data_IF_033268738857
#
_entry.id   IF_033268738857
#
_cell.length_a   1.000
_cell.length_b   1.000
_cell.length_c   1.000
_cell.angle_alpha   90.00
_cell.angle_beta   90.00
_cell.angle_gamma   90.00
#
_symmetry.space_group_name_H-M   'P 1'
#
loop_
_entity.id
_entity.type
_entity.pdbx_description
1 polymer ?
#
# COMPACT_ATOMS: atom_id res chain seq x y z
N UNK A 1 10.56 -26.59 -3.18
CA UNK A 1 10.16 -25.59 -4.38
C UNK A 1 8.90 -25.23 -4.24
N UNK A 2 8.30 -26.63 -4.56
CA UNK A 2 6.83 -26.12 -5.16
C UNK A 2 5.97 -25.47 -3.69
N UNK A 3 6.83 -25.84 -2.34
CA UNK A 3 6.29 -25.50 -0.93
C UNK A 3 6.36 -23.76 -1.36
N UNK A 4 7.94 -23.74 -1.89
CA UNK A 4 7.87 -21.96 -1.70
C UNK A 4 7.14 -21.41 -3.04
N UNK A 5 6.38 -21.92 -3.74
CA UNK A 5 6.06 -21.79 -4.39
C UNK A 5 4.48 -21.15 -4.10
N UNK A 6 4.03 -22.11 -3.15
CA UNK A 6 2.65 -22.05 -2.81
C UNK A 6 2.59 -21.05 -1.42
N UNK A 7 4.07 -20.71 -1.24
CA UNK A 7 3.77 -20.29 0.28
C UNK A 7 3.80 -18.46 -0.72
N UNK A 8 4.62 -18.63 -1.36
CA UNK A 8 5.21 -16.81 -2.67
C UNK A 8 3.50 -16.76 -2.97
N UNK A 9 2.16 -17.38 -3.26
CA UNK A 9 1.08 -17.21 -3.89
C UNK A 9 0.80 -16.03 -2.36
N UNK A 10 0.59 -16.11 -1.37
CA UNK A 10 0.69 -15.47 -0.25
C UNK A 10 1.23 -14.07 -0.14
N UNK A 11 2.52 -14.73 0.09
CA UNK A 11 3.69 -13.64 0.58
C UNK A 11 3.16 -12.70 -0.90
N UNK A 12 2.92 -13.00 -2.37
CA UNK A 12 3.20 -12.29 -3.02
C UNK A 12 1.81 -11.11 -3.13
N UNK A 13 0.95 -11.59 -2.56
CA UNK A 13 -0.68 -11.23 -2.25
C UNK A 13 -0.38 -10.10 -1.72
N UNK A 14 0.44 -10.67 -0.68
CA UNK A 14 0.65 -9.23 0.94
C UNK A 14 1.72 -7.75 0.58
N UNK A 15 2.64 -8.69 -0.32
CA UNK A 15 3.96 -8.02 -1.12
C UNK A 15 3.20 -6.87 -1.96
N UNK A 16 2.03 -7.20 -2.75
CA UNK A 16 1.63 -6.36 -3.90
C UNK A 16 0.99 -5.66 -3.22
N UNK A 17 -0.08 -5.54 -1.95
CA UNK A 17 -0.75 -4.79 -1.38
C UNK A 17 -0.11 -3.81 -0.46
N UNK A 18 1.34 -4.12 0.02
CA UNK A 18 1.77 -3.19 0.20
C UNK A 18 2.73 -2.42 -0.71
N UNK A 19 2.83 -2.75 -1.73
CA UNK A 19 3.68 -1.76 -2.67
C UNK A 19 2.65 -1.03 -3.17
N UNK A 20 1.72 -1.72 -3.41
CA UNK A 20 0.38 -0.86 -3.75
C UNK A 20 0.28 0.55 -3.19
N UNK A 21 0.07 0.37 -1.51
CA UNK A 21 -0.01 1.40 -0.59
C UNK A 21 0.89 2.37 -0.69
N UNK A 22 1.61 1.70 -0.99
CA UNK A 22 3.27 2.46 -0.85
C UNK A 22 3.41 3.97 -2.25
N UNK A 23 2.85 3.10 -3.56
CA UNK A 23 2.71 3.52 -4.20
C UNK A 23 1.87 5.16 -4.06
N UNK A 24 0.48 3.95 -3.60
CA UNK A 24 -0.37 5.34 -3.29
C UNK A 24 -0.41 6.46 -2.63
N UNK A 25 0.37 6.44 -0.95
CA UNK A 25 0.74 7.07 -0.42
C UNK A 25 1.94 7.80 -1.23
N UNK A 26 2.72 7.58 -1.72
CA UNK A 26 3.65 8.49 -2.76
C UNK A 26 3.31 9.90 -3.44
N UNK A 27 1.81 8.72 -4.44
CA UNK A 27 1.68 9.67 -5.49
C UNK A 27 0.25 11.22 -4.60
N UNK A 28 0.01 10.30 -3.38
CA UNK A 28 -0.71 11.46 -2.37
C UNK A 28 0.13 12.64 -2.00
N UNK A 29 1.69 12.18 -1.76
CA UNK A 29 2.47 12.82 -1.34
C UNK A 29 2.43 14.20 -2.23
N UNK A 30 2.92 13.74 -3.04
CA UNK A 30 3.08 14.58 -4.68
C UNK A 30 2.32 15.17 -4.77
N UNK A 31 1.18 14.82 -4.88
CA UNK A 31 -0.04 15.51 -5.23
C UNK A 31 -0.59 16.63 -3.96
N UNK A 32 -0.33 16.43 -2.67
CA UNK A 32 -0.47 17.56 -1.65
C UNK A 32 0.98 18.01 -1.96
N UNK A 33 2.15 17.79 -2.14
CA UNK A 33 2.96 18.86 -2.21
C UNK A 33 2.79 20.14 -3.04
N UNK A 34 2.37 19.40 -4.94
CA UNK A 34 2.22 20.40 -5.77
C UNK A 34 0.93 20.99 -5.69
N UNK A 35 -0.23 20.64 -4.07
CA UNK A 35 -0.65 22.26 -4.25
C UNK A 35 -1.92 22.43 -4.57
N UNK A 36 -2.12 21.60 -5.19
CA UNK A 36 -3.53 22.18 -6.23
C UNK A 36 -4.93 21.53 -5.37
N UNK A 37 -4.81 20.54 -5.07
CA UNK A 37 -5.60 19.59 -4.29
C UNK A 37 -5.36 18.71 -3.44
N UNK A 38 -5.02 19.74 -2.27
CA UNK A 38 -4.17 19.07 -1.04
C UNK A 38 -5.48 18.69 -0.64
N UNK A 39 -6.66 18.36 -0.59
CA UNK A 39 -7.59 17.15 -0.28
C UNK A 39 -7.57 15.85 -0.69
N UNK A 40 -7.54 15.68 -1.89
CA UNK A 40 -7.16 14.59 -2.91
C UNK A 40 -5.91 13.77 -2.34
N UNK A 41 -4.41 14.64 -2.21
CA UNK A 41 -3.94 13.89 -1.82
C UNK A 41 -3.96 13.37 -0.24
N UNK A 42 -4.36 14.21 0.90
CA UNK A 42 -4.50 13.03 2.11
C UNK A 42 -5.77 12.25 1.42
N UNK A 43 -6.51 12.36 0.66
CA UNK A 43 -7.57 10.91 0.61
C UNK A 43 -6.37 9.62 0.14
N UNK A 44 -5.78 9.91 -1.03
CA UNK A 44 -5.07 8.95 -1.83
C UNK A 44 -3.73 8.98 -0.36
N UNK A 45 -3.11 9.40 0.13
CA UNK A 45 -1.97 9.11 1.30
C UNK A 45 -2.71 8.43 2.28
N UNK A 46 -4.09 8.58 2.88
CA UNK A 46 -4.68 7.63 3.66
C UNK A 46 -5.31 6.50 2.75
N UNK A 47 -5.61 6.43 1.80
CA UNK A 47 -6.18 5.23 1.10
C UNK A 47 -4.43 4.27 1.34
N UNK A 48 -3.84 4.78 0.79
CA UNK A 48 -2.45 4.01 0.99
C UNK A 48 -1.52 3.46 1.84
N UNK A 49 -2.13 4.42 3.28
CA UNK A 49 -1.57 3.93 4.23
C UNK A 49 -2.93 2.86 4.89
N UNK A 50 -3.78 2.47 4.73
CA UNK A 50 -4.66 1.73 4.89
C UNK A 50 -4.36 0.60 4.57
N UNK A 51 -4.00 0.53 3.00
CA UNK A 51 -3.63 -0.67 2.26
C UNK A 51 -2.56 -1.26 3.17
N UNK A 52 -0.99 -0.51 3.25
CA UNK A 52 -0.20 -0.91 3.99
C UNK A 52 -0.68 -1.85 5.06
N UNK A 53 -1.20 -1.34 5.79
CA UNK A 53 -1.95 -1.54 7.22
C UNK A 53 -2.33 -3.09 6.94
N UNK A 54 -3.28 -3.20 5.87
CA UNK A 54 -4.16 -4.19 5.45
C UNK A 54 -2.88 -5.23 4.77
N UNK A 55 -1.97 -5.12 4.30
CA UNK A 55 -1.25 -6.02 3.92
C UNK A 55 -0.29 -6.59 4.83
N UNK A 56 -0.25 -5.90 5.85
CA UNK A 56 0.72 -6.65 6.56
C UNK A 56 -0.04 -7.63 7.60
N UNK A 57 0.68 -8.59 8.24
CA UNK A 57 0.23 -9.38 9.02
C UNK A 57 -0.12 -8.81 11.03
N UNK A 58 -1.32 -9.03 10.78
CA UNK A 58 -1.44 -8.91 12.47
C UNK A 58 -1.38 -10.39 13.38
N UNK A 59 -0.58 -9.57 14.43
CA UNK A 59 -0.86 -10.66 15.27
C UNK A 59 -1.51 -10.39 16.73
N UNK A 60 -2.19 -11.34 17.43
CA UNK A 60 -3.02 -11.16 18.42
C UNK A 60 -2.10 -12.28 19.20
#
# INVERSE_FOLDING_TARGET
LESEALMNGELIGRLLMVLTGFALAMLGVIVFIHGQHYEVGILISFAGICSIFGGLPTYE
#
